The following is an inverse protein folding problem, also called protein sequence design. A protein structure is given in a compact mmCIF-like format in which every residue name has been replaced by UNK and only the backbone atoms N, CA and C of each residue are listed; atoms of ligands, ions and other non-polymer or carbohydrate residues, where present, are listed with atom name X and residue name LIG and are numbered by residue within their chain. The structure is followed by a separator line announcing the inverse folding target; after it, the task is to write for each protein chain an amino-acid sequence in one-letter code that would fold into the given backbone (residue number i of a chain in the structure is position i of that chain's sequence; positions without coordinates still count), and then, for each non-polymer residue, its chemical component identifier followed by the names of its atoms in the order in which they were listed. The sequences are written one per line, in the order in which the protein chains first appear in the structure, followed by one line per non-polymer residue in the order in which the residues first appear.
data_IF_048594912524
#
_entry.id   IF_048594912524
#
_cell.length_a   1.000
_cell.length_b   1.000
_cell.length_c   1.000
_cell.angle_alpha   90.00
_cell.angle_beta   90.00
_cell.angle_gamma   90.00
#
_symmetry.space_group_name_H-M   'P 1'
#
loop_
_entity.id
_entity.type
_entity.pdbx_description
1 polymer ?
#
# COMPACT_ATOMS: atom_id res chain seq x y z
N UNK A 1 -2.32 59.54 4.86
CA UNK A 1 -2.10 58.67 5.69
C UNK A 1 -3.02 57.50 5.80
N UNK A 2 -2.41 56.64 5.26
CA UNK A 2 -3.44 55.24 5.46
C UNK A 2 -2.29 53.80 5.48
N UNK A 3 -1.99 53.15 6.41
CA UNK A 3 -1.18 52.21 6.41
C UNK A 3 -1.75 50.89 5.45
N UNK A 4 -1.65 50.75 4.69
CA UNK A 4 -2.15 49.71 4.01
C UNK A 4 -1.25 47.95 4.56
N UNK A 5 -2.06 47.55 5.22
CA UNK A 5 -1.97 46.59 5.50
C UNK A 5 -1.82 45.32 4.56
N UNK A 6 -0.39 45.32 4.25
CA UNK A 6 -0.43 43.83 3.21
C UNK A 6 -0.63 42.41 4.21
N UNK A 7 -1.34 42.19 3.63
CA UNK A 7 -2.09 40.85 3.80
C UNK A 7 -1.17 39.68 2.62
N UNK A 8 0.02 39.55 3.38
CA UNK A 8 1.43 38.50 2.81
C UNK A 8 0.14 37.36 2.96
N UNK A 9 -0.36 36.97 1.80
CA UNK A 9 -0.96 35.70 1.57
C UNK A 9 0.06 35.13 1.43
N UNK A 10 1.20 34.16 2.17
CA UNK A 10 1.72 33.26 1.86
C UNK A 10 0.91 32.21 1.29
N UNK A 11 0.64 31.67 0.36
CA UNK A 11 0.23 30.39 -0.45
C UNK A 11 1.20 29.23 0.36
N UNK A 12 0.69 28.99 1.67
CA UNK A 12 1.47 28.10 2.15
C UNK A 12 0.41 26.87 2.88
N UNK A 13 -0.51 26.27 2.25
CA UNK A 13 -0.46 24.56 2.26
C UNK A 13 -0.86 24.37 0.80
N UNK A 14 -0.46 23.00 0.56
CA UNK A 14 -0.82 22.19 -0.47
C UNK A 14 -1.25 21.30 0.65
N UNK A 15 -2.52 21.77 1.14
CA UNK A 15 -3.72 20.66 2.42
C UNK A 15 -3.80 19.74 1.38
N UNK A 16 -3.36 18.60 1.98
CA UNK A 16 -4.43 17.21 1.23
C UNK A 16 -5.41 17.33 2.08
N UNK A 17 -6.52 16.51 1.03
CA UNK A 17 -7.83 16.41 2.15
C UNK A 17 -7.59 15.14 3.52
N UNK A 18 -8.08 15.57 4.63
CA UNK A 18 -7.78 15.09 5.68
C UNK A 18 -8.62 13.61 5.40
N UNK A 19 -8.22 12.60 5.82
CA UNK A 19 -8.97 11.36 6.06
C UNK A 19 -9.57 10.70 7.40
N UNK A 20 -10.45 9.92 7.66
CA UNK A 20 -10.66 9.06 8.86
C UNK A 20 -9.71 7.80 8.87
N UNK A 21 -9.14 7.88 10.40
CA UNK A 21 -8.19 6.69 10.14
C UNK A 21 -6.99 6.73 11.08
N UNK A 22 -5.72 6.23 10.47
CA UNK A 22 -4.38 6.49 11.12
C UNK A 22 -3.86 7.67 11.36
N UNK A 23 -3.02 7.88 12.15
CA UNK A 23 -1.99 9.19 12.26
C UNK A 23 -0.53 8.76 11.66
N UNK A 24 0.03 9.46 10.49
CA UNK A 24 1.03 9.88 10.63
C UNK A 24 1.94 10.86 11.21
N UNK A 25 3.05 10.99 11.77
CA UNK A 25 3.28 12.40 11.89
C UNK A 25 4.94 12.36 11.79
N UNK A 26 5.47 13.62 11.02
CA UNK A 26 6.84 13.45 10.94
C UNK A 26 7.18 14.99 11.47
N UNK A 27 8.11 15.20 12.56
CA UNK A 27 8.83 16.23 13.24
C UNK A 27 10.01 16.38 12.49
N UNK A 28 10.49 17.82 11.95
CA UNK A 28 11.99 17.70 11.51
C UNK A 28 12.70 19.01 12.10
N UNK A 29 13.96 18.73 12.07
CA UNK A 29 14.51 20.09 12.14
C UNK A 29 16.21 19.47 11.60
N UNK A 30 16.96 20.66 11.68
CA UNK A 30 18.60 20.59 11.35
C UNK A 30 19.03 19.53 11.76
N UNK A 31 18.55 19.45 12.88
CA UNK A 31 19.34 18.04 13.69
C UNK A 31 18.91 16.74 13.50
N UNK A 32 17.88 16.83 12.71
CA UNK A 32 17.37 15.03 12.37
C UNK A 32 15.56 15.43 12.44
N UNK A 33 14.50 14.48 12.63
CA UNK A 33 13.61 13.95 12.60
C UNK A 33 13.02 12.86 13.41
N UNK A 34 12.02 13.22 13.81
CA UNK A 34 11.25 12.17 14.21
C UNK A 34 9.69 11.33 13.49
N UNK A 35 9.69 10.74 13.15
CA UNK A 35 8.52 9.82 12.44
C UNK A 35 7.78 8.65 12.88
N UNK A 36 6.37 8.90 13.27
CA UNK A 36 5.42 7.87 14.01
C UNK A 36 4.09 7.93 13.02
N UNK A 37 3.84 6.46 13.23
CA UNK A 37 2.24 5.80 12.70
C UNK A 37 2.00 4.91 14.21
N UNK A 38 0.15 5.13 14.35
CA UNK A 38 -0.32 4.24 14.89
C UNK A 38 -0.21 2.88 14.57
N UNK A 39 -1.06 1.76 15.55
CA UNK A 39 -0.82 0.55 14.77
C UNK A 39 -2.56 -0.06 14.01
N UNK A 40 -3.38 1.42 14.47
CA UNK A 40 -4.67 0.63 14.57
C UNK A 40 -5.27 0.67 12.47
N UNK A 41 -5.78 -0.65 12.23
CA UNK A 41 -6.47 -0.78 11.33
C UNK A 41 -7.89 -0.74 11.11
N UNK A 42 -8.88 0.30 10.27
CA UNK A 42 -9.92 -0.27 10.54
C UNK A 42 -10.51 -0.91 9.47
N UNK A 43 -11.68 -2.08 9.98
CA UNK A 43 -12.10 -3.10 9.28
C UNK A 43 -13.54 -2.76 8.97
N UNK A 44 -14.10 -2.73 7.63
CA UNK A 44 -15.88 -2.67 7.41
C UNK A 44 -16.05 -3.86 7.41
N UNK A 45 -17.18 -4.04 8.19
CA UNK A 45 -18.38 -5.12 8.34
C UNK A 45 -19.68 -5.16 8.22
N UNK A 46 -20.30 -6.10 7.65
CA UNK A 46 -22.00 -5.98 7.32
C UNK A 46 -22.40 -5.10 8.06
N UNK A 47 -21.71 -5.91 9.86
CA UNK A 47 -22.71 -5.11 10.94
C UNK A 47 -22.21 -3.56 11.47
N UNK A 48 -21.09 -2.91 10.87
CA UNK A 48 -20.40 -1.93 10.98
C UNK A 48 -18.72 -1.74 11.13
N UNK A 49 -18.12 -0.89 11.63
CA UNK A 49 -16.57 -0.57 11.70
C UNK A 49 -16.36 -1.61 13.06
N UNK A 50 -15.32 -2.09 12.89
CA UNK A 50 -14.07 -2.89 13.86
C UNK A 50 -12.77 -2.59 13.84
N UNK A 51 -12.35 -2.70 14.87
CA UNK A 51 -10.49 -1.85 14.70
C UNK A 51 -9.73 -2.98 15.42
N UNK A 52 -8.60 -2.95 14.43
CA UNK A 52 -7.09 -4.11 15.05
C UNK A 52 -6.30 -3.51 14.92
N UNK A 53 -5.16 -3.22 16.17
CA UNK A 53 -4.10 -2.35 16.82
C UNK A 53 -3.01 -3.31 16.47
N UNK A 54 -2.98 -3.71 15.11
CA UNK A 54 -1.76 -5.47 15.30
C UNK A 54 -1.19 -4.80 13.15
N UNK A 55 -1.01 -3.50 12.90
CA UNK A 55 -0.69 -3.50 11.67
C UNK A 55 0.70 -2.48 11.77
N UNK A 56 1.36 -3.07 11.04
CA UNK A 56 2.77 -2.39 11.07
C UNK A 56 2.86 -1.18 10.08
N UNK A 57 2.51 -0.24 10.19
CA UNK A 57 2.96 1.41 9.57
C UNK A 57 3.88 2.17 9.07
N UNK A 58 5.17 1.86 10.03
CA UNK A 58 6.49 2.28 10.06
C UNK A 58 7.62 1.59 9.73
N UNK A 59 8.03 1.69 8.86
CA UNK A 59 9.37 0.99 8.11
C UNK A 59 10.53 1.82 8.39
N UNK A 60 11.50 1.13 8.13
CA UNK A 60 12.87 1.35 8.38
C UNK A 60 13.31 1.00 6.59
N UNK A 61 13.60 2.25 5.49
CA UNK A 61 14.15 1.73 4.41
C UNK A 61 15.10 1.69 4.42
N UNK A 62 16.09 2.64 5.16
CA UNK A 62 17.77 2.39 5.18
C UNK A 62 18.65 2.90 6.14
N UNK A 63 19.43 3.44 6.25
CA UNK A 63 20.03 3.59 7.61
C UNK A 63 20.19 4.97 8.15
N UNK A 64 19.11 5.65 7.67
CA UNK A 64 18.86 6.94 7.93
C UNK A 64 17.64 7.93 6.97
N UNK A 65 17.03 6.89 6.87
CA UNK A 65 15.42 7.23 6.14
C UNK A 65 14.37 5.88 6.59
N UNK A 66 13.10 6.31 6.93
CA UNK A 66 12.04 6.07 6.85
C UNK A 66 10.72 6.16 6.04
N UNK A 67 9.52 5.24 6.16
CA UNK A 67 8.71 5.36 5.99
C UNK A 67 7.52 5.10 6.70
N UNK A 68 6.64 6.32 6.84
CA UNK A 68 5.21 6.34 7.57
C UNK A 68 4.10 6.16 6.42
N UNK A 69 3.33 5.35 6.49
CA UNK A 69 2.16 4.79 5.69
C UNK A 69 0.58 5.24 6.44
N UNK A 70 -0.10 6.09 5.84
CA UNK A 70 -1.69 6.19 6.38
C UNK A 70 -2.92 6.28 5.23
N UNK A 71 -3.51 5.50 5.65
CA UNK A 71 -4.61 4.60 4.60
C UNK A 71 -4.33 3.17 4.72
N UNK A 72 -4.37 2.39 4.88
CA UNK A 72 -4.44 0.66 4.96
C UNK A 72 -5.23 -0.05 3.75
N UNK A 73 -3.94 0.03 2.29
CA UNK A 73 -5.08 -0.36 1.27
C UNK A 73 -5.40 -1.95 1.94
N UNK A 74 -6.60 -2.49 1.59
CA UNK A 74 -7.49 -3.26 2.33
C UNK A 74 -7.27 -3.92 3.94
N UNK A 75 -7.76 -3.03 4.23
CA UNK A 75 -7.80 -3.06 5.75
C UNK A 75 -9.00 -3.65 6.68
N UNK A 76 -9.78 -3.93 5.72
CA UNK A 76 -10.91 -5.03 6.16
C UNK A 76 -11.58 -6.26 4.78
N UNK A 77 -9.98 -6.23 3.81
CA UNK A 77 -10.85 -7.30 2.81
C UNK A 77 -10.09 -8.36 2.49
N UNK A 78 -10.11 -9.65 3.18
CA UNK A 78 -9.30 -10.77 3.09
C UNK A 78 -9.64 -11.41 1.24
N UNK A 79 -8.87 -11.41 0.46
CA UNK A 79 -7.11 -12.08 1.64
C UNK A 79 -6.10 -10.62 1.13
N UNK A 80 -6.12 -9.54 1.18
CA UNK A 80 -5.72 -8.28 0.60
C UNK A 80 -5.33 -7.64 1.88
N UNK A 81 -5.56 -8.12 3.02
CA UNK A 81 -5.31 -6.40 3.93
C UNK A 81 -3.90 -6.46 4.40
N UNK A 82 -3.39 -7.09 4.07
CA UNK A 82 -1.26 -7.17 4.67
C UNK A 82 -0.77 -6.92 3.26
N UNK A 83 -1.27 -6.44 2.03
CA UNK A 83 -0.87 -6.49 0.87
C UNK A 83 -0.12 -5.73 0.67
N UNK A 84 -0.32 -4.07 1.28
CA UNK A 84 0.92 -2.83 1.22
C UNK A 84 1.85 -3.32 2.13
N UNK A 85 1.92 -3.74 3.06
CA UNK A 85 2.38 -3.47 4.07
C UNK A 85 3.63 -5.62 4.00
N UNK A 86 3.10 -5.94 3.31
CA UNK A 86 3.55 -7.07 2.83
C UNK A 86 4.61 -6.96 1.41
N UNK A 87 4.47 -6.04 0.68
CA UNK A 87 5.26 -5.62 -0.30
C UNK A 87 6.19 -4.37 -0.19
N UNK A 88 5.83 -3.58 1.17
CA UNK A 88 7.10 -3.11 1.72
C UNK A 88 8.16 -3.33 2.58
N UNK A 89 7.78 -4.39 3.23
CA UNK A 89 8.55 -5.30 3.96
C UNK A 89 9.42 -6.49 3.12
N UNK A 90 8.79 -6.68 1.68
CA UNK A 90 9.45 -7.33 0.77
C UNK A 90 10.70 -6.78 0.16
N UNK A 91 10.43 -5.61 -0.09
CA UNK A 91 11.27 -4.51 -0.49
C UNK A 91 12.54 -4.07 0.66
N UNK A 92 12.37 -3.78 1.66
CA UNK A 92 13.00 -3.54 2.15
C UNK A 92 13.78 -4.02 3.34
N UNK A 93 12.59 -5.18 3.85
CA UNK A 93 12.86 -5.95 5.04
C UNK A 93 12.87 -5.48 6.38
N UNK A 94 12.98 -6.39 7.78
CA UNK A 94 13.15 -5.67 9.02
C UNK A 94 14.33 -4.41 9.29
N UNK A 95 15.11 -5.07 8.57
CA UNK A 95 16.60 -4.02 8.85
C UNK A 95 16.54 -2.71 7.82
N UNK A 96 15.78 -2.14 7.15
CA UNK A 96 16.06 -1.57 5.76
C UNK A 96 16.79 -1.91 4.73
N UNK A 97 17.15 -1.39 3.96
CA UNK A 97 18.48 -1.87 2.90
C UNK A 97 19.68 -1.13 3.19
N UNK A 98 21.03 -1.61 2.91
CA UNK A 98 22.09 -1.07 3.47
C UNK A 98 22.99 -0.09 2.30
N UNK A 99 22.61 -0.11 1.03
CA UNK A 99 22.59 0.87 0.23
C UNK A 99 21.17 1.72 -0.35
N UNK A 100 22.24 2.70 -1.13
CA UNK A 100 21.35 3.75 -1.52
C UNK A 100 19.71 3.55 -2.49
N UNK A 101 19.49 2.54 -2.05
CA UNK A 101 18.13 2.11 -2.70
C UNK A 101 17.26 2.39 -1.80
N UNK A 102 17.98 2.00 -0.57
CA UNK A 102 16.77 3.02 0.68
C UNK A 102 17.04 4.43 1.40
N UNK A 103 18.03 4.85 0.60
CA UNK A 103 17.86 6.45 0.54
C UNK A 103 16.13 7.05 0.76
N UNK A 104 15.92 8.58 1.29
CA UNK A 104 14.22 9.37 0.95
C UNK A 104 14.26 8.74 -0.43
N UNK A 105 15.09 9.51 -1.34
CA UNK A 105 14.40 10.20 -2.93
C UNK A 105 14.67 8.98 -3.56
N UNK A 106 15.06 7.89 -3.31
CA UNK A 106 14.92 6.66 -4.41
C UNK A 106 13.79 5.68 -3.48
N UNK A 107 13.08 5.78 -2.40
CA UNK A 107 11.73 5.50 -1.58
C UNK A 107 10.94 6.07 -2.62
N UNK A 108 10.51 7.21 -2.53
CA UNK A 108 9.70 8.44 -3.03
C UNK A 108 9.47 7.76 -4.54
N UNK A 109 10.57 7.56 -5.33
CA UNK A 109 10.31 7.55 -6.57
C UNK A 109 10.26 5.73 -7.17
N UNK A 110 10.63 4.78 -5.86
CA UNK A 110 10.19 3.60 -5.80
C UNK A 110 8.47 3.41 -5.54
N UNK A 111 8.33 4.40 -4.16
CA UNK A 111 6.63 4.49 -3.71
C UNK A 111 5.51 4.49 -5.27
N UNK A 112 6.09 5.92 -5.91
CA UNK A 112 5.12 6.01 -6.59
C UNK A 112 4.94 4.89 -7.89
N UNK A 113 6.22 4.55 -8.50
CA UNK A 113 5.67 3.35 -9.44
C UNK A 113 5.22 2.41 -8.71
N UNK A 114 5.39 1.54 -7.70
CA UNK A 114 5.21 0.69 -6.92
C UNK A 114 3.71 0.79 -6.68
N UNK A 115 3.40 1.80 -5.60
CA UNK A 115 2.19 1.95 -5.25
C UNK A 115 0.96 2.61 -6.47
N UNK A 116 1.66 3.29 -7.77
CA UNK A 116 0.76 3.24 -8.88
C UNK A 116 0.03 2.22 -9.37
N UNK A 117 1.25 0.95 -9.43
CA UNK A 117 0.99 -0.06 -10.50
C UNK A 117 0.29 -0.94 -9.30
N UNK A 118 0.49 -1.38 -8.12
CA UNK A 118 -0.07 -2.25 -7.00
C UNK A 118 -1.75 -1.38 -7.07
N UNK A 119 -1.99 -0.51 -6.46
CA UNK A 119 -3.04 -0.03 -6.10
C UNK A 119 -4.53 0.49 -7.09
N UNK A 120 -3.33 0.45 -8.52
CA UNK A 120 -4.60 0.18 -10.13
C UNK A 120 -5.07 -1.12 -10.16
N UNK A 121 -3.93 -2.27 -9.37
CA UNK A 121 -4.48 -3.82 -9.83
C UNK A 121 -5.53 -4.55 -8.75
N UNK A 122 -5.20 -3.45 -7.34
CA UNK A 122 -6.29 -3.74 -6.44
C UNK A 122 -7.26 -3.24 -6.80
N UNK A 123 -7.56 -1.82 -7.36
CA UNK A 123 -8.69 -1.10 -7.73
C UNK A 123 -9.62 -1.74 -8.12
N UNK A 124 -8.51 -2.35 -9.52
CA UNK A 124 -9.45 -3.43 -10.37
C UNK A 124 -10.13 -4.67 -9.69
N UNK A 125 -9.09 -5.38 -8.87
CA UNK A 125 -9.54 -6.71 -8.21
C UNK A 125 -10.72 -6.31 -7.48
N UNK A 126 -10.91 -5.36 -6.79
CA UNK A 126 -11.91 -5.34 -5.60
C UNK A 126 -13.21 -4.45 -6.24
N UNK A 127 -12.97 -3.94 -7.35
CA UNK A 127 -14.07 -3.34 -8.25
C UNK A 127 -14.58 -5.18 -8.60
N UNK A 128 -14.02 -5.81 -9.36
CA UNK A 128 -14.77 -6.78 -9.96
C UNK A 128 -15.50 -8.12 -8.76
N UNK A 129 -14.46 -7.89 -7.79
CA UNK A 129 -15.37 -8.63 -6.53
C UNK A 129 -16.89 -7.86 -6.22
N UNK A 130 -16.86 -6.56 -6.80
CA UNK A 130 -18.07 -5.90 -6.16
C UNK A 130 -18.41 -5.73 -4.72
N UNK A 131 -16.78 -5.19 -4.05
CA UNK A 131 -16.69 -4.88 -2.77
C UNK A 131 -16.66 -3.20 -2.36
N UNK A 132 -18.04 -3.36 -1.55
CA UNK A 132 -18.42 -1.74 -1.50
C UNK A 132 -17.33 -1.15 -0.37
N UNK A 133 -17.62 0.16 -0.76
CA UNK A 133 -16.96 1.47 -0.25
C UNK A 133 -15.37 1.21 -0.56
N UNK A 134 -14.44 1.53 -1.51
CA UNK A 134 -13.63 1.36 -2.06
C UNK A 134 -12.63 2.81 -1.62
N UNK A 135 -12.38 2.69 -0.08
CA UNK A 135 -11.21 3.67 0.08
C UNK A 135 -10.28 3.22 0.05
N UNK A 136 -9.44 3.60 -1.49
CA UNK A 136 -8.35 3.29 -2.03
C UNK A 136 -6.90 4.63 -1.57
N UNK A 137 -7.65 5.51 -0.66
CA UNK A 137 -6.44 6.36 -0.25
C UNK A 137 -5.33 5.58 0.51
N UNK A 138 -3.89 5.91 0.16
CA UNK A 138 -3.09 5.66 0.50
C UNK A 138 -1.91 6.96 0.63
N UNK A 139 -1.59 7.72 1.80
CA UNK A 139 -0.37 8.71 2.15
C UNK A 139 0.92 7.96 2.54
N UNK A 140 2.13 7.66 1.48
CA UNK A 140 2.80 7.46 2.48
C UNK A 140 4.03 8.68 2.58
N UNK A 141 4.46 8.75 3.51
CA UNK A 141 5.62 9.55 4.24
C UNK A 141 7.13 8.99 4.44
N UNK A 142 7.87 9.76 3.33
CA UNK A 142 9.17 9.23 3.41
C UNK A 142 10.04 10.54 4.23
N UNK A 143 10.74 9.95 5.12
CA UNK A 143 11.80 11.25 5.56
C UNK A 143 13.30 10.59 5.79
N UNK A 144 14.19 11.24 5.28
CA UNK A 144 15.65 10.92 5.24
C UNK A 144 16.52 12.58 5.26
N UNK A 145 17.30 12.02 4.30
CA UNK A 145 18.28 13.31 4.22
C UNK A 145 18.68 13.02 2.67
N UNK A 146 18.92 14.62 2.09
CA UNK A 146 19.72 14.38 0.73
C UNK A 146 21.07 14.53 0.84
N UNK A 147 21.73 14.24 -0.61
CA UNK A 147 23.06 14.07 -0.63
C UNK A 147 23.79 15.20 0.40
N UNK A 148 23.55 16.38 0.23
CA UNK A 148 23.82 17.49 1.07
C UNK A 148 23.89 17.27 2.66
N UNK A 149 23.00 16.38 3.32
CA UNK A 149 22.77 15.98 4.36
C UNK A 149 21.64 17.06 4.97
N UNK A 150 21.09 17.34 4.14
CA UNK A 150 19.92 17.97 5.40
C UNK A 150 18.80 17.01 4.84
N UNK A 151 17.87 17.33 6.51
CA UNK A 151 16.81 16.39 5.97
C UNK A 151 15.68 16.77 5.29
N UNK A 152 14.96 16.04 4.01
CA UNK A 152 14.30 15.74 3.50
C UNK A 152 13.31 14.94 3.98
N UNK A 153 11.59 15.35 3.64
CA UNK A 153 10.33 15.09 3.88
C UNK A 153 9.82 15.03 2.41
N UNK A 154 8.94 13.61 2.05
CA UNK A 154 8.40 13.31 0.90
C UNK A 154 7.26 12.90 0.96
N UNK A 155 5.82 13.39 0.59
CA UNK A 155 4.60 12.97 1.23
C UNK A 155 3.93 12.46 -0.52
N UNK A 156 4.11 10.93 -0.45
CA UNK A 156 3.01 10.26 -1.43
C UNK A 156 1.96 10.08 -1.79
N UNK A 157 0.83 10.99 -2.05
CA UNK A 157 -0.69 10.72 -2.17
C UNK A 157 -1.10 9.65 -3.27
N UNK A 158 -1.38 8.40 -3.41
CA UNK A 158 -2.27 7.77 -4.01
C UNK A 158 -4.03 8.11 -3.65
N UNK A 159 -4.78 8.28 -4.58
CA UNK A 159 -6.08 8.73 -4.89
C UNK A 159 -6.86 8.44 -5.89
N UNK A 160 -8.48 7.90 -6.17
CA UNK A 160 -9.07 8.12 -7.20
C UNK A 160 -8.83 9.34 -8.01
N UNK A 161 -8.57 9.28 -9.33
CA UNK A 161 -8.99 10.82 -10.02
C UNK A 161 -9.71 10.13 -11.02
N UNK A 162 -11.10 10.01 -10.84
CA UNK A 162 -11.66 9.36 -12.36
C UNK A 162 -11.49 7.86 -12.65
N UNK A 163 -11.98 7.09 -13.51
CA UNK A 163 -12.54 6.11 -14.09
C UNK A 163 -11.49 5.73 -14.79
N UNK A 164 -11.04 4.31 -15.23
CA UNK A 164 -9.67 4.16 -15.67
C UNK A 164 -10.77 2.75 -16.98
N UNK A 165 -11.33 2.31 -16.40
CA UNK A 165 -12.56 1.40 -17.61
C UNK A 165 -13.44 1.04 -16.43
N UNK A 166 -14.64 1.16 -17.18
CA UNK A 166 -15.85 0.96 -16.65
C UNK A 166 -16.38 1.23 -15.22
N UNK A 167 -16.33 0.82 -14.11
CA UNK A 167 -16.46 1.73 -12.75
C UNK A 167 -15.02 1.49 -12.05
N UNK A 168 -13.89 0.81 -12.56
CA UNK A 168 -12.56 1.28 -12.20
C UNK A 168 -12.29 2.17 -11.40
N UNK A 169 -11.77 2.61 -10.81
CA UNK A 169 -11.33 3.84 -9.99
C UNK A 169 -9.68 4.26 -11.17
N UNK A 170 -9.52 5.13 -11.49
CA UNK A 170 -7.92 5.48 -11.75
C UNK A 170 -7.05 5.83 -10.77
N UNK A 171 -6.08 5.17 -10.03
CA UNK A 171 -4.97 5.83 -9.07
C UNK A 171 -4.42 6.83 -9.73
N UNK A 172 -3.96 8.05 -8.63
CA UNK A 172 -3.52 8.86 -9.46
C UNK A 172 -2.22 9.28 -8.23
N UNK A 173 -1.08 9.39 -8.39
CA UNK A 173 0.35 9.65 -7.48
C UNK A 173 0.24 11.24 -7.33
N UNK A 174 0.55 11.62 -6.38
CA UNK A 174 1.11 12.98 -6.41
C UNK A 174 2.12 13.33 -4.96
N UNK A 175 2.99 13.39 -5.47
CA UNK A 175 4.23 13.61 -4.68
C UNK A 175 4.49 15.41 -4.07
N UNK A 176 4.76 15.70 -3.12
CA UNK A 176 5.42 16.53 -2.87
C UNK A 176 6.45 16.48 -1.73
N UNK A 177 7.93 17.15 -2.50
CA UNK A 177 8.90 17.11 -1.51
C UNK A 177 9.05 18.23 -0.95
N UNK A 178 9.71 18.66 0.48
CA UNK A 178 10.21 19.52 1.23
C UNK A 178 11.71 19.16 1.87
N UNK A 179 12.72 20.52 1.72
CA UNK A 179 13.66 20.31 2.33
C UNK A 179 13.70 20.78 3.21
N UNK A 180 13.93 20.64 4.77
CA UNK A 180 13.79 20.95 6.52
C UNK A 180 14.87 21.92 6.14
N UNK A 181 15.22 23.11 6.53
CA UNK A 181 16.20 23.89 6.93
C UNK A 181 16.04 24.45 8.65
N UNK A 182 14.90 24.74 8.88
CA UNK A 182 14.57 25.05 10.51
C UNK A 182 14.19 24.44 11.11
N UNK A 183 12.33 24.26 10.93
CA UNK A 183 11.65 23.11 11.28
C UNK A 183 10.59 23.11 10.45
N UNK A 184 10.02 21.68 10.73
CA UNK A 184 8.74 21.47 9.18
C UNK A 184 7.84 20.36 10.06
N UNK A 185 6.70 20.31 10.00
CA UNK A 185 5.96 18.86 10.50
C UNK A 185 5.42 18.51 9.58
N UNK A 186 5.21 17.06 9.06
CA UNK A 186 4.18 16.90 8.39
C UNK A 186 2.90 15.77 8.78
N UNK A 187 2.17 16.02 8.32
CA UNK A 187 1.23 14.81 9.18
C UNK A 187 0.44 14.35 7.87
N UNK A 188 -0.25 12.95 7.98
CA UNK A 188 -0.95 11.62 7.30
C UNK A 188 -2.44 11.25 8.08
N UNK A 189 -3.16 11.25 7.21
CA UNK A 189 -4.45 10.46 7.93
C UNK A 189 -5.77 11.06 8.56
N UNK A 190 -5.63 11.01 9.72
CA UNK A 190 -6.76 11.83 10.79
C UNK A 190 -5.64 13.10 11.28
N UNK A 191 -5.17 14.20 10.90
CA UNK A 191 -4.26 15.24 11.15
C UNK A 191 -5.17 16.17 12.24
N UNK A 192 -6.38 16.51 12.41
CA UNK A 192 -6.80 17.65 13.01
C UNK A 192 -6.58 17.76 14.26
N UNK A 193 -6.45 16.68 15.38
CA UNK A 193 -6.11 17.27 16.51
C UNK A 193 -4.76 17.22 16.58
N UNK A 194 -3.53 16.52 15.98
CA UNK A 194 -2.01 16.77 15.63
C UNK A 194 -2.26 18.28 15.47
N UNK A 195 -2.75 18.79 14.03
CA UNK A 195 -2.63 19.95 13.69
C UNK A 195 -3.08 21.20 14.84
N UNK A 196 -3.78 21.04 15.61
CA UNK A 196 -4.15 21.64 16.69
C UNK A 196 -3.55 22.35 17.62
N UNK A 197 -2.91 21.10 18.20
CA UNK A 197 -1.80 20.71 19.53
C UNK A 197 -0.43 21.83 18.53
N UNK A 198 -0.08 21.31 17.20
CA UNK A 198 1.52 22.06 16.77
C UNK A 198 0.73 23.48 16.22
N UNK A 199 -0.54 23.78 16.29
CA UNK A 199 -0.30 25.20 15.58
C UNK A 199 -1.04 25.93 17.18
N UNK A 200 -1.12 25.48 18.07
CA UNK A 200 -1.53 26.39 19.44
C UNK A 200 -2.77 26.44 19.65
N UNK A 201 -3.74 26.12 19.25
CA UNK A 201 -5.24 25.71 19.33
C UNK A 201 -5.25 25.19 20.31
N UNK A 202 -4.77 24.56 20.83
CA UNK A 202 -5.52 23.56 21.98
C UNK A 202 -4.64 23.63 23.04
N UNK A 203 -4.93 24.26 24.31
CA UNK A 203 -3.96 25.05 25.29
C UNK A 203 -3.96 22.98 26.19
N UNK A 204 -2.62 22.76 26.04
CA UNK A 204 -2.58 21.53 26.54
C UNK A 204 -0.97 21.76 27.73
N UNK A 205 -1.43 21.87 29.11
CA UNK A 205 -0.58 21.79 30.33
C UNK A 205 0.83 21.05 30.15
N UNK A 206 1.27 20.04 29.07
CA UNK A 206 1.62 18.91 29.49
C UNK A 206 3.29 19.61 29.08
N UNK A 207 4.49 19.37 29.95
CA UNK A 207 5.62 20.20 29.39
C UNK A 207 5.97 20.15 28.16
N UNK A 208 6.11 18.73 27.19
CA UNK A 208 6.27 19.31 25.90
C UNK A 208 5.91 19.52 25.01
N UNK A 209 4.66 20.01 24.90
CA UNK A 209 3.72 21.02 24.49
C UNK A 209 4.00 22.49 24.60
N UNK A 210 3.92 22.63 26.08
CA UNK A 210 4.25 23.94 26.37
C UNK A 210 5.87 24.58 26.08
N UNK A 211 7.04 23.81 25.85
CA UNK A 211 8.40 23.62 25.83
C UNK A 211 8.42 23.75 24.44
N UNK A 212 7.34 23.37 23.13
CA UNK A 212 7.23 23.32 22.28
C UNK A 212 6.53 25.01 21.57
N UNK A 213 6.09 25.27 21.94
CA UNK A 213 5.04 26.43 22.07
C UNK A 213 5.66 27.77 22.19
N UNK A 214 6.82 27.49 23.33
CA UNK A 214 7.75 28.87 23.65
C UNK A 214 8.49 28.64 22.97
N UNK A 215 9.37 27.51 22.22
CA UNK A 215 10.47 27.56 21.07
C UNK A 215 9.69 28.08 20.05
N UNK A 216 8.69 27.88 19.83
CA UNK A 216 8.20 28.00 18.01
C UNK A 216 7.93 29.92 18.36
N UNK A 217 7.12 30.32 19.69
CA UNK A 217 7.30 31.96 19.93
C UNK A 217 8.40 32.52 19.84
N UNK A 218 9.59 32.12 20.20
CA UNK A 218 11.04 32.54 20.25
C UNK A 218 11.80 32.04 18.65
N UNK A 219 11.24 31.57 17.74
CA UNK A 219 11.91 31.12 16.54
C UNK A 219 12.97 30.17 16.98
N UNK A 220 13.28 29.19 17.83
CA UNK A 220 14.10 28.12 18.18
C UNK A 220 13.63 26.53 17.48
N UNK A 221 12.39 26.44 16.98
CA UNK A 221 12.20 24.96 16.55
C UNK A 221 13.65 24.47 16.34
N UNK A 222 14.66 25.02 15.17
CA UNK A 222 15.44 24.51 14.65
C UNK A 222 16.50 24.07 15.68
N UNK A 223 16.68 24.41 16.90
CA UNK A 223 17.68 24.20 17.89
C UNK A 223 16.93 22.98 18.47
N UNK A 224 15.57 22.60 18.88
CA UNK A 224 14.71 21.89 19.41
C UNK A 224 15.46 20.46 19.09
N UNK A 225 15.90 19.50 20.52
CA UNK A 225 16.85 18.44 20.64
C UNK A 225 15.38 17.30 19.73
N UNK A 226 16.38 16.03 19.82
CA UNK A 226 15.22 15.11 18.98
C UNK A 226 14.37 14.58 19.89
N UNK A 227 14.66 14.51 21.27
CA UNK A 227 14.05 14.16 22.57
C UNK A 227 12.91 14.51 22.83
N UNK A 228 12.95 16.25 22.67
CA UNK A 228 11.74 17.26 22.66
C UNK A 228 11.14 16.64 21.67
N UNK A 229 11.39 16.79 20.58
CA UNK A 229 10.30 15.80 19.35
C UNK A 229 9.79 14.87 19.71
N UNK A 230 10.34 14.14 20.14
CA UNK A 230 9.70 12.62 20.14
C UNK A 230 8.75 13.19 21.91
N UNK A 231 9.29 13.97 22.39
CA UNK A 231 8.41 13.91 23.73
C UNK A 231 6.80 14.32 23.62
N UNK A 232 6.82 15.35 22.40
CA UNK A 232 5.70 16.55 21.18
C UNK A 232 5.37 15.21 21.12
N UNK A 233 5.45 14.43 20.18
CA UNK A 233 4.96 13.32 19.20
C UNK A 233 4.41 12.08 20.26
N UNK A 234 4.59 11.78 20.99
CA UNK A 234 4.17 10.98 22.15
C UNK A 234 2.80 11.88 22.57
N UNK A 235 3.30 13.08 23.02
CA UNK A 235 2.18 13.60 23.34
C UNK A 235 0.63 13.79 22.47
N UNK A 236 1.28 14.12 20.81
CA UNK A 236 0.38 13.99 20.22
C UNK A 236 -0.54 13.38 19.85
N UNK A 237 0.00 11.89 19.51
CA UNK A 237 -0.22 10.72 19.72
C UNK A 237 -1.77 10.31 20.95
N UNK A 238 -1.28 10.68 21.89
CA UNK A 238 -1.55 10.43 23.03
C UNK A 238 -3.07 11.08 22.97
N UNK A 239 -2.73 12.79 22.62
CA UNK A 239 -4.31 13.11 22.73
C UNK A 239 -5.16 13.40 21.60
N UNK A 240 -4.73 12.83 20.40
CA UNK A 240 -5.60 11.90 19.40
C UNK A 240 -5.91 10.82 19.56
N UNK A 241 -5.55 10.13 20.02
CA UNK A 241 -6.35 8.54 20.18
C UNK A 241 -7.06 8.98 21.15
N UNK A 242 -7.47 9.71 22.49
CA UNK A 242 -8.44 10.27 22.98
C UNK A 242 -9.77 10.69 22.13
N UNK A 243 -9.40 11.12 21.01
CA UNK A 243 -10.53 12.24 20.27
C UNK A 243 -11.01 10.96 19.11
N UNK A 244 -9.92 10.82 18.18
CA UNK A 244 -9.59 10.09 16.77
C UNK A 244 -10.10 8.53 17.28
N UNK A 245 -11.24 8.12 16.91
CA UNK A 245 -11.26 6.72 16.88
C UNK A 245 -10.48 5.96 16.13
N UNK A 246 -9.87 6.71 15.00
CA UNK A 246 -9.77 5.86 14.27
C UNK A 246 -8.28 5.67 14.57
N UNK A 247 -7.90 6.11 15.31
CA UNK A 247 -6.49 6.51 15.44
C UNK A 247 -6.47 5.69 17.40
N UNK A 248 -5.18 4.69 16.77
CA UNK A 248 -5.15 3.48 18.22
C UNK A 248 -3.98 2.46 18.24
N UNK A 249 -3.98 2.10 19.20
CA UNK A 249 -3.23 0.55 19.44
C UNK A 249 -1.56 1.62 19.72
N UNK A 250 -0.53 0.31 20.01
CA UNK A 250 0.83 1.25 19.86
C UNK A 250 1.56 1.89 18.89
N UNK A 251 1.88 3.02 19.53
CA UNK A 251 2.89 3.91 18.48
C UNK A 251 3.79 3.53 18.53
N UNK A 252 4.17 3.31 16.87
CA UNK A 252 5.44 2.87 16.19
C UNK A 252 5.95 4.19 15.98
N UNK A 253 7.49 4.50 16.55
CA UNK A 253 8.03 5.71 16.25
C UNK A 253 9.53 5.61 15.74
N UNK A 254 10.47 6.57 15.42
CA UNK A 254 11.70 6.51 14.87
C UNK A 254 12.38 7.78 15.35
N UNK A 255 12.96 7.86 16.08
CA UNK A 255 14.32 8.68 16.15
C UNK A 255 15.56 8.83 14.92
N UNK A 256 15.70 9.75 14.16
CA UNK A 256 17.07 9.58 13.24
C UNK A 256 17.68 10.72 13.40
N UNK A 257 18.68 10.54 14.30
CA UNK A 257 19.59 12.25 14.20
C UNK A 257 20.37 12.24 12.79
N UNK A 258 20.83 12.91 12.78
CA UNK A 258 21.78 13.41 11.55
C UNK A 258 22.89 12.37 11.45
N UNK A 259 23.31 12.33 12.29
CA UNK A 259 24.63 11.26 12.40
C UNK A 259 24.20 10.21 12.43
N UNK A 260 23.13 9.50 12.51
CA UNK A 260 22.50 8.28 11.75
C UNK A 260 22.57 6.88 12.60
N UNK A 261 22.67 7.40 13.87
CA UNK A 261 22.28 6.86 15.00
C UNK A 261 20.77 6.29 15.39
N UNK A 262 19.97 5.96 14.41
CA UNK A 262 18.52 5.85 14.53
C UNK A 262 18.05 5.34 15.91
N UNK A 263 17.29 5.71 16.59
CA UNK A 263 16.42 4.93 17.33
C UNK A 263 15.12 4.15 16.87
N UNK A 264 14.30 3.24 17.17
CA UNK A 264 13.59 2.13 16.65
C UNK A 264 12.25 1.39 17.45
N UNK A 265 11.25 2.06 17.50
CA UNK A 265 9.85 1.35 18.46
C UNK A 265 9.23 0.93 16.79
N UNK A 266 9.32 -0.42 16.29
CA UNK A 266 8.94 -0.77 15.23
C UNK A 266 7.72 -2.30 15.73
N UNK A 267 6.89 -2.35 15.14
CA UNK A 267 6.06 -4.02 15.93
C UNK A 267 7.34 -4.81 15.42
N UNK A 268 6.58 -6.10 15.98
CA UNK A 268 6.71 -7.28 15.30
C UNK A 268 6.28 -7.65 14.18
N UNK A 269 7.01 -8.12 12.87
CA UNK A 269 6.17 -8.34 11.53
C UNK A 269 6.52 -10.19 12.00
N UNK A 270 5.49 -10.55 11.13
CA UNK A 270 5.26 -12.45 11.06
C UNK A 270 5.57 -12.47 9.51
N UNK A 271 6.29 -12.84 8.77
CA UNK A 271 6.44 -13.58 7.35
C UNK A 271 4.82 -12.86 6.91
N UNK A 272 4.92 -11.56 5.87
CA UNK A 272 3.64 -11.67 5.47
C UNK A 272 3.60 -12.10 3.51
N UNK A 273 3.00 -11.99 3.45
CA UNK A 273 2.84 -13.00 1.79
C UNK A 273 1.98 -12.02 1.16
N UNK A 274 2.26 -11.40 0.04
CA UNK A 274 1.30 -11.04 -0.65
C UNK A 274 0.35 -11.99 -1.71
N UNK A 275 -0.49 -11.53 -1.54
CA UNK A 275 -1.93 -12.08 -2.35
C UNK A 275 -1.81 -11.85 -3.69
N UNK A 276 -1.71 -11.05 -4.47
CA UNK A 276 -1.26 -10.42 -5.95
C UNK A 276 0.15 -10.63 -5.83
N UNK A 277 0.20 -11.41 -7.15
CA UNK A 277 1.97 -11.56 -7.52
C UNK A 277 2.26 -10.49 -9.24
N UNK A 278 1.26 -10.36 -9.63
CA UNK A 278 1.06 -9.96 -11.05
C UNK A 278 1.89 -8.73 -11.36
N UNK A 279 3.19 -8.95 -12.41
CA UNK A 279 3.71 -7.53 -12.94
C UNK A 279 3.18 -6.81 -14.05
N UNK A 280 2.11 -7.76 -14.32
CA UNK A 280 1.49 -6.79 -15.51
C UNK A 280 -0.11 -6.93 -15.23
N UNK A 281 -0.95 -5.44 -15.05
CA UNK A 281 -2.56 -5.54 -15.54
C UNK A 281 -3.12 -5.94 -16.81
N UNK A 282 -4.02 -6.29 -16.95
CA UNK A 282 -4.77 -6.52 -18.45
C UNK A 282 -6.26 -6.35 -17.75
N UNK A 283 -7.09 -5.40 -18.31
CA UNK A 283 -8.56 -4.98 -17.92
C UNK A 283 -9.37 -5.22 -19.17
N UNK A 284 -10.04 -5.51 -19.55
CA UNK A 284 -11.69 -6.24 -20.34
C UNK A 284 -10.96 -6.20 -21.43
N UNK A 285 -9.95 -7.26 -21.78
CA UNK A 285 -9.53 -7.40 -22.97
C UNK A 285 -10.19 -8.72 -23.63
N UNK A 286 -10.02 -9.08 -25.03
CA UNK A 286 -10.43 -10.25 -25.76
C UNK A 286 -9.56 -11.27 -25.61
N UNK A 287 -9.07 -12.59 -25.40
CA UNK A 287 -8.16 -12.84 -25.58
C UNK A 287 -6.92 -12.20 -25.19
N UNK A 288 -6.47 -11.96 -24.80
CA UNK A 288 -5.11 -11.09 -23.83
C UNK A 288 -4.03 -12.01 -24.61
N UNK A 289 -3.42 -11.23 -25.17
CA UNK A 289 -2.23 -12.36 -25.86
C UNK A 289 -1.15 -13.30 -24.39
N UNK A 290 -1.46 -14.40 -24.74
CA UNK A 290 -0.79 -15.58 -23.95
C UNK A 290 0.30 -15.78 -24.63
N UNK A 291 1.86 -15.57 -24.70
CA UNK A 291 2.71 -15.70 -25.03
C UNK A 291 3.02 -17.38 -24.76
N UNK A 292 3.62 -17.93 -26.14
CA UNK A 292 3.71 -19.33 -25.91
C UNK A 292 4.41 -19.71 -24.67
N UNK A 293 5.21 -18.64 -23.86
CA UNK A 293 5.67 -18.79 -22.73
C UNK A 293 5.15 -18.74 -21.66
N UNK A 294 4.89 -19.99 -21.06
CA UNK A 294 3.62 -20.23 -20.11
C UNK A 294 3.82 -19.59 -18.42
N UNK A 295 4.88 -18.58 -18.61
CA UNK A 295 5.38 -18.20 -17.74
C UNK A 295 5.11 -16.35 -17.43
N UNK A 296 3.54 -16.46 -17.95
CA UNK A 296 3.43 -15.01 -17.34
C UNK A 296 2.85 -14.44 -16.03
N UNK A 297 3.29 -13.43 -15.52
CA UNK A 297 2.96 -13.14 -14.05
C UNK A 297 2.10 -11.97 -14.48
N UNK A 298 1.04 -11.80 -14.77
CA UNK A 298 -0.43 -11.16 -14.49
C UNK A 298 -1.32 -10.96 -13.89
N UNK A 299 -2.20 -10.24 -13.73
CA UNK A 299 -3.29 -9.96 -12.99
C UNK A 299 -4.50 -9.57 -14.44
N UNK A 300 -5.31 -10.59 -14.48
CA UNK A 300 -6.63 -10.65 -15.70
C UNK A 300 -7.65 -9.66 -14.76
N UNK A 301 -8.57 -8.57 -15.60
CA UNK A 301 -9.77 -7.97 -14.58
C UNK A 301 -10.95 -8.25 -15.94
N UNK A 302 -11.68 -8.71 -15.59
CA UNK A 302 -12.59 -8.52 -16.62
C UNK A 302 -12.68 -8.59 -17.87
N UNK A 303 -11.66 -9.47 -18.50
CA UNK A 303 -11.50 -10.70 -19.66
C UNK A 303 -12.44 -11.35 -20.13
N UNK A 304 -12.15 -11.34 -21.80
CA UNK A 304 -12.93 -12.82 -21.95
C UNK A 304 -11.75 -13.81 -22.33
N UNK A 305 -11.82 -14.61 -22.25
CA UNK A 305 -11.16 -15.73 -22.76
C UNK A 305 -11.93 -16.64 -23.71
N UNK A 306 -11.70 -16.92 -24.90
CA UNK A 306 -12.78 -17.94 -25.62
C UNK A 306 -11.52 -18.61 -26.31
N UNK A 307 -11.93 -20.06 -26.36
CA UNK A 307 -11.23 -21.06 -27.35
C UNK A 307 -9.84 -20.60 -27.23
N UNK A 308 -9.05 -20.40 -26.17
CA UNK A 308 -7.69 -21.13 -26.07
C UNK A 308 -7.49 -21.40 -24.59
N UNK A 309 -6.06 -21.69 -24.61
CA UNK A 309 -5.63 -22.63 -23.37
C UNK A 309 -4.93 -21.32 -22.74
N UNK A 310 -5.38 -21.19 -21.44
CA UNK A 310 -4.97 -19.91 -20.20
C UNK A 310 -4.06 -21.25 -19.10
N UNK A 311 -3.03 -20.45 -19.10
CA UNK A 311 -2.18 -21.11 -17.63
C UNK A 311 -2.50 -20.04 -16.03
N UNK A 312 -2.96 -21.27 -15.48
CA UNK A 312 -3.17 -20.71 -14.30
C UNK A 312 -2.11 -20.53 -13.28
N UNK A 313 -0.94 -21.15 -13.24
CA UNK A 313 0.31 -20.50 -12.54
C UNK A 313 1.07 -19.36 -12.59
N UNK A 314 1.35 -18.71 -11.44
CA UNK A 314 1.70 -17.55 -11.03
C UNK A 314 0.62 -16.25 -12.10
N UNK A 315 -0.38 -16.48 -12.56
CA UNK A 315 -1.81 -15.90 -12.39
C UNK A 315 -2.70 -15.34 -11.57
N UNK A 316 -3.45 -14.32 -11.97
CA UNK A 316 -4.25 -14.07 -10.80
C UNK A 316 -5.42 -13.25 -11.87
N UNK A 317 -6.92 -14.23 -11.55
CA UNK A 317 -7.62 -14.26 -12.57
C UNK A 317 -8.98 -13.82 -11.51
N UNK A 318 -9.89 -12.37 -11.99
CA UNK A 318 -10.97 -12.00 -11.45
C UNK A 318 -12.06 -11.15 -12.30
N UNK A 319 -13.16 -11.44 -12.03
CA UNK A 319 -14.20 -11.30 -13.04
C UNK A 319 -14.72 -11.77 -14.16
N UNK A 320 -13.32 -12.16 -14.82
CA UNK A 320 -13.19 -12.60 -16.51
C UNK A 320 -14.08 -13.80 -16.69
N UNK A 321 -14.23 -13.99 -17.94
CA UNK A 321 -15.23 -14.77 -18.90
C UNK A 321 -14.15 -16.01 -19.59
N UNK A 322 -14.70 -17.20 -18.99
CA UNK A 322 -13.90 -18.26 -19.81
C UNK A 322 -15.06 -19.01 -20.57
N UNK A 323 -14.70 -18.82 -21.97
CA UNK A 323 -15.97 -19.58 -22.90
C UNK A 323 -15.18 -21.01 -23.75
N UNK A 324 -15.18 -22.05 -23.91
CA UNK A 324 -13.98 -23.44 -24.28
C UNK A 324 -12.89 -22.91 -24.33
N UNK A 325 -12.32 -22.77 -22.77
CA UNK A 325 -11.89 -22.64 -22.69
C UNK A 325 -10.58 -24.15 -21.91
N UNK A 326 -9.06 -24.31 -22.55
CA UNK A 326 -8.43 -25.19 -21.11
C UNK A 326 -7.80 -24.68 -20.56
N UNK A 327 -7.88 -24.46 -19.34
CA UNK A 327 -7.05 -23.98 -17.97
C UNK A 327 -6.11 -24.84 -17.71
N UNK A 328 -4.82 -24.65 -18.07
CA UNK A 328 -3.73 -25.62 -17.49
C UNK A 328 -2.82 -25.20 -16.32
N UNK A 329 -2.76 -26.12 -15.68
CA UNK A 329 -1.90 -26.31 -14.18
C UNK A 329 -0.51 -26.97 -14.10
N UNK A 330 0.59 -26.62 -14.04
CA UNK A 330 1.80 -27.11 -14.26
C UNK A 330 2.32 -27.64 -12.61
N UNK A 331 1.85 -27.14 -11.91
CA UNK A 331 2.36 -27.22 -10.17
C UNK A 331 3.10 -25.88 -9.79
N UNK A 332 2.27 -24.99 -10.43
CA UNK A 332 2.71 -23.52 -9.83
C UNK A 332 2.01 -23.16 -8.28
N UNK A 333 2.96 -22.31 -7.69
CA UNK A 333 2.66 -22.41 -5.95
C UNK A 333 1.58 -21.26 -5.74
N UNK A 334 1.38 -20.14 -6.84
CA UNK A 334 0.93 -19.70 -6.70
C UNK A 334 -0.49 -19.10 -7.86
N UNK A 335 -1.56 -19.43 -7.20
CA UNK A 335 -2.83 -19.04 -8.32
C UNK A 335 -3.91 -18.30 -7.55
N UNK A 336 -4.39 -16.84 -7.97
CA UNK A 336 -5.67 -16.38 -7.56
C UNK A 336 -6.71 -16.14 -8.26
N UNK A 337 -7.94 -16.36 -7.70
CA UNK A 337 -9.22 -16.89 -8.72
C UNK A 337 -10.29 -16.49 -8.03
N UNK A 338 -11.19 -15.01 -8.80
CA UNK A 338 -11.96 -14.64 -7.77
C UNK A 338 -13.33 -14.19 -8.86
N UNK A 339 -14.38 -14.80 -8.42
CA UNK A 339 -15.88 -14.09 -9.37
C UNK A 339 -16.12 -14.24 -10.65
N UNK A 340 -14.80 -15.01 -11.41
CA UNK A 340 -15.13 -15.42 -12.87
C UNK A 340 -16.17 -16.28 -13.00
N UNK A 341 -16.46 -16.57 -14.62
CA UNK A 341 -17.75 -17.29 -15.10
C UNK A 341 -17.02 -18.31 -15.50
N UNK A 342 -17.38 -19.98 -16.02
CA UNK A 342 -16.44 -20.76 -17.16
C UNK A 342 -17.62 -21.33 -17.45
N UNK A 343 -17.54 -21.50 -18.70
CA UNK A 343 -18.65 -22.06 -19.71
C UNK A 343 -18.22 -23.24 -20.92
N UNK A 344 -18.49 -24.68 -20.97
CA UNK A 344 -17.75 -25.30 -21.90
C UNK A 344 -16.46 -25.54 -21.58
N UNK A 345 -15.94 -25.46 -20.01
CA UNK A 345 -14.55 -24.83 -20.00
C UNK A 345 -13.43 -26.70 -19.96
N UNK A 346 -12.38 -26.50 -19.77
CA UNK A 346 -11.37 -27.97 -18.76
C UNK A 346 -10.41 -27.40 -18.38
N UNK A 347 -9.95 -28.26 -17.48
CA UNK A 347 -8.66 -28.23 -16.32
C UNK A 347 -8.18 -29.02 -16.89
N UNK A 348 -6.75 -28.97 -17.41
CA UNK A 348 -5.61 -29.65 -17.46
C UNK A 348 -4.20 -29.66 -16.43
N UNK A 349 -3.77 -31.10 -15.93
CA UNK A 349 -2.80 -30.93 -15.00
C UNK A 349 -1.76 -31.62 -15.65
N UNK A 350 -0.82 -30.91 -15.75
CA UNK A 350 0.64 -31.45 -16.18
C UNK A 350 0.95 -32.86 -15.60
N UNK A 351 1.39 -33.65 -16.06
CA UNK A 351 2.07 -35.14 -15.89
C UNK A 351 3.17 -34.43 -14.65
N UNK A 352 2.80 -35.47 -13.51
CA UNK A 352 3.99 -35.51 -12.37
C UNK A 352 3.99 -34.65 -11.22
N UNK A 353 2.92 -33.61 -11.35
CA UNK A 353 2.44 -32.51 -10.66
C UNK A 353 1.65 -33.59 -9.07
N UNK A 354 2.60 -33.14 -8.26
CA UNK A 354 2.21 -34.30 -6.84
C UNK A 354 1.26 -33.50 -6.08
N UNK A 355 1.37 -32.10 -5.88
CA UNK A 355 0.56 -31.10 -4.80
C UNK A 355 -0.50 -30.45 -5.94
N UNK A 356 -1.29 -30.88 -5.88
CA UNK A 356 -3.22 -29.72 -6.59
C UNK A 356 -3.54 -28.97 -5.41
N UNK A 357 -3.74 -28.02 -5.43
CA UNK A 357 -4.10 -27.22 -4.42
C UNK A 357 -5.59 -26.90 -4.77
N UNK A 358 -6.09 -26.90 -3.66
CA UNK A 358 -7.99 -26.78 -3.74
C UNK A 358 -8.35 -25.80 -4.20
N UNK A 359 -8.51 -24.79 -5.25
CA UNK A 359 -8.59 -23.56 -5.83
C UNK A 359 -8.57 -24.84 -7.28
N UNK A 360 -7.46 -25.70 -7.86
CA UNK A 360 -7.78 -26.40 -9.29
C UNK A 360 -8.32 -27.51 -9.23
N UNK A 361 -8.79 -27.99 -7.96
CA UNK A 361 -9.28 -29.20 -7.82
C UNK A 361 -10.87 -28.29 -8.20
N UNK A 362 -11.46 -27.48 -7.55
CA UNK A 362 -12.38 -26.55 -7.52
C UNK A 362 -13.04 -26.06 -9.19
N UNK A 363 -11.77 -25.56 -9.55
CA UNK A 363 -12.06 -25.24 -10.69
C UNK A 363 -12.03 -26.53 -11.96
N UNK A 364 -11.82 -27.49 -11.51
CA UNK A 364 -11.93 -29.28 -12.49
C UNK A 364 -13.73 -29.57 -11.95
N UNK A 365 -13.80 -29.29 -11.06
CA UNK A 365 -15.49 -29.60 -10.70
C UNK A 365 -16.33 -28.59 -11.46
N UNK A 366 -16.01 -27.16 -10.99
CA UNK A 366 -16.82 -26.12 -11.84
C UNK A 366 -16.93 -26.05 -13.60
N UNK A 367 -15.82 -26.74 -14.07
CA UNK A 367 -15.65 -26.76 -15.64
C UNK A 367 -15.94 -27.95 -16.44
N UNK A 368 -16.02 -28.81 -15.15
CA UNK A 368 -17.00 -30.78 -15.34
C UNK A 368 -18.44 -30.01 -15.64
N UNK A 369 -18.98 -29.37 -14.41
CA UNK A 369 -20.92 -29.30 -14.96
C UNK A 369 -20.60 -28.52 -15.62
N UNK A 370 -20.12 -27.14 -15.76
CA UNK A 370 -20.50 -26.26 -17.10
C UNK A 370 -19.98 -26.78 -18.44
N UNK A 371 -19.68 -27.99 -19.07
CA UNK A 371 -19.52 -28.88 -20.11
C UNK A 371 -20.61 -29.81 -20.03
N UNK A 372 -21.27 -30.17 -18.92
CA UNK A 372 -22.37 -31.03 -19.12
C UNK A 372 -23.97 -30.03 -19.48
N UNK A 373 -23.52 -28.78 -18.87
CA UNK A 373 -24.54 -27.99 -19.22
C UNK A 373 -24.85 -27.28 -20.77
N UNK A 374 -23.84 -27.04 -21.11
CA UNK A 374 -23.34 -26.92 -22.79
C UNK A 374 -23.76 -27.37 -23.52
N UNK A 375 -23.99 -27.35 -25.33
CA UNK A 375 -24.41 -28.17 -26.39
C UNK A 375 -22.88 -28.28 -26.85
N UNK A 376 -22.51 -29.27 -27.55
CA UNK A 376 -21.62 -30.04 -27.86
C UNK A 376 -21.05 -29.66 -28.74
N UNK A 377 -19.92 -28.31 -28.43
CA UNK A 377 -19.24 -28.02 -29.47
C UNK A 377 -17.58 -28.42 -29.42
N UNK A 378 -16.83 -29.51 -29.54
CA UNK A 378 -15.52 -29.85 -29.72
C UNK A 378 -14.94 -28.54 -29.03
N UNK A 379 -13.89 -28.85 -27.96
CA UNK A 379 -12.54 -28.29 -27.83
C UNK A 379 -11.69 -27.55 -28.67
N UNK A 380 -11.18 -26.80 -28.77
CA UNK A 380 -9.79 -26.83 -29.21
C UNK A 380 -8.96 -27.85 -28.49
N UNK A 381 -8.54 -28.41 -29.91
CA UNK A 381 -6.98 -29.31 -29.54
C UNK A 381 -5.79 -28.92 -28.20
N UNK A 382 -5.62 -29.31 -27.27
CA UNK A 382 -4.49 -28.68 -26.33
C UNK A 382 -3.52 -28.47 -27.28
N UNK A 383 -2.34 -27.45 -26.68
CA UNK A 383 -1.10 -27.80 -27.63
C UNK A 383 -0.68 -29.08 -26.59
N UNK A 384 0.43 -30.17 -27.15
CA UNK A 384 0.69 -31.27 -26.67
C UNK A 384 1.57 -30.58 -25.65
N UNK A 385 1.66 -31.11 -24.04
CA UNK A 385 3.39 -30.69 -23.02
C UNK A 385 4.39 -31.17 -24.08
N UNK A 386 5.24 -29.87 -24.60
CA UNK A 386 6.07 -30.23 -25.06
C UNK A 386 7.29 -30.11 -23.71
N UNK A 387 7.58 -31.81 -23.05
CA UNK A 387 8.25 -31.75 -22.40
C UNK A 387 9.89 -31.68 -22.66
N UNK A 388 9.64 -29.94 -22.65
CA UNK A 388 10.99 -29.74 -22.33
C UNK A 388 11.93 -29.85 -20.78
N UNK A 389 12.58 -31.19 -20.55
CA UNK A 389 13.06 -31.21 -19.11
C UNK A 389 12.81 -30.22 -18.24
N UNK A 390 12.09 -29.94 -16.70
CA UNK A 390 13.03 -29.30 -15.75
C UNK A 390 14.18 -30.12 -14.84
N UNK A 391 15.44 -29.40 -15.45
CA UNK A 391 16.26 -30.54 -14.30
C UNK A 391 15.96 -29.45 -12.99
N UNK A 392 15.86 -29.16 -12.06
CA UNK A 392 15.89 -28.78 -10.83
C UNK A 392 17.49 -27.78 -10.66
N UNK A 393 17.62 -26.79 -10.71
CA UNK A 393 18.53 -25.79 -10.17
C UNK A 393 18.04 -24.71 -9.29
#
# INVERSE_FOLDING_TARGET
MSVALQLLVRLSSTDFPHTSGSLNLVLANKNGFVIAADSRGTHRTSTGVSYRDEYQKLFRTGPRSALAIAGLLAGGTEPFQLETIARILRRFGPAGLSDGRGDAEMVAGWLELEFSYHLQSLAAVLTALKYPGLDLRLIATVAGFDAEGNVIVEQAQFVPDGLLFGDIPRIKPTVIKTVIHDFDWRDAGAPSVAEDILRGHFAIPIRSVVDYLEARKENRLGSVSLDQLRSLTDVVFQETMKRERGVGGSVQIALIPRDGNGQWNLMSNQPLRTTLGGSGLVIGATNPFMTADWRVNYTFVQNRFHDVAVPLDENDYYGNVFERCTLLYSGGTRISYGANTESACAVEIAPGVKHIPPIVDDLKRRCQTARDSTPKRPMLKTPHWTTSSISPH
#
